data_IF_480149748954
#
_entry.id   IF_480149748954
#
_cell.length_a   1.000
_cell.length_b   1.000
_cell.length_c   1.000
_cell.angle_alpha   90.00
_cell.angle_beta   90.00
_cell.angle_gamma   90.00
#
_symmetry.space_group_name_H-M   'P 1'
#
loop_
_entity.id
_entity.type
_entity.pdbx_description
1 polymer ?
#
# COMPACT_ATOMS: atom_id res chain seq x y z
N UNK A 1 4.21 -12.22 -4.93
CA UNK A 1 3.73 -10.89 -5.56
C UNK A 1 4.83 -10.32 -6.07
N UNK A 2 5.48 -9.75 -7.21
CA UNK A 2 6.42 -8.64 -7.71
C UNK A 2 5.91 -7.07 -7.46
N UNK A 3 6.75 -6.51 -7.05
CA UNK A 3 6.46 -4.82 -7.30
C UNK A 3 7.90 -4.36 -7.40
N UNK A 4 7.80 -3.39 -8.36
CA UNK A 4 8.95 -2.55 -8.49
C UNK A 4 8.83 -1.24 -8.20
N UNK A 5 10.28 -0.71 -7.37
CA UNK A 5 10.70 0.62 -6.94
C UNK A 5 11.72 1.18 -6.74
N UNK A 6 12.89 2.03 -6.66
CA UNK A 6 13.83 2.56 -6.24
C UNK A 6 13.99 2.17 -5.18
N UNK A 7 14.89 1.23 -4.55
CA UNK A 7 15.26 0.62 -3.03
C UNK A 7 16.68 0.65 -2.54
N UNK A 8 17.58 1.37 -3.75
CA UNK A 8 18.86 1.94 -3.23
C UNK A 8 19.48 2.99 -3.46
N UNK A 9 18.72 3.54 -4.28
CA UNK A 9 19.22 5.21 -4.44
C UNK A 9 19.98 5.35 -6.03
N UNK A 10 19.95 4.07 -6.78
CA UNK A 10 20.69 4.08 -8.17
C UNK A 10 19.36 4.33 -9.08
N UNK A 11 20.04 4.51 -10.17
CA UNK A 11 18.92 4.89 -11.09
C UNK A 11 17.82 3.54 -12.29
N UNK A 12 17.54 2.43 -11.23
CA UNK A 12 17.19 1.05 -11.81
C UNK A 12 16.31 1.49 -10.81
N UNK A 13 15.58 0.22 -11.06
CA UNK A 13 14.29 -0.60 -9.58
C UNK A 13 14.63 -1.45 -9.35
N UNK A 14 15.02 -1.89 -8.07
CA UNK A 14 14.72 -3.12 -7.57
C UNK A 14 13.01 -3.72 -7.82
N UNK A 15 13.59 -4.89 -7.73
CA UNK A 15 12.45 -6.44 -7.51
C UNK A 15 11.83 -6.93 -5.97
N UNK A 16 11.31 -6.16 -5.62
CA UNK A 16 10.51 -6.68 -4.67
C UNK A 16 9.82 -7.95 -4.72
N UNK A 17 10.12 -9.10 -4.24
CA UNK A 17 8.85 -10.32 -4.38
C UNK A 17 8.57 -11.25 -2.94
N UNK A 18 7.56 -10.86 -2.66
CA UNK A 18 6.57 -11.66 -1.71
C UNK A 18 6.79 -13.36 -2.56
N UNK A 19 7.14 -14.17 -1.68
CA UNK A 19 6.56 -15.95 -1.60
C UNK A 19 6.36 -16.24 -0.42
N UNK A 20 6.52 -17.85 -0.56
CA UNK A 20 5.81 -18.13 0.56
C UNK A 20 6.65 -18.48 1.56
N UNK A 21 8.05 -18.29 1.51
CA UNK A 21 9.50 -18.19 2.54
C UNK A 21 9.56 -16.71 2.98
N UNK A 22 9.51 -15.55 2.63
CA UNK A 22 9.68 -14.52 3.16
C UNK A 22 9.76 -13.25 1.99
N UNK A 23 10.41 -12.34 2.33
CA UNK A 23 10.82 -10.89 1.72
C UNK A 23 12.21 -11.42 0.76
N UNK A 24 12.22 -11.04 -0.76
CA UNK A 24 13.04 -11.10 -1.07
C UNK A 24 13.27 -9.95 -2.33
N UNK A 25 14.22 -9.73 -1.99
CA UNK A 25 14.63 -8.09 -3.23
C UNK A 25 15.55 -8.66 -4.30
N UNK A 26 15.48 -8.30 -5.27
CA UNK A 26 16.51 -8.39 -6.73
C UNK A 26 16.56 -7.42 -6.90
N UNK A 27 17.73 -7.20 -7.44
CA UNK A 27 18.22 -5.98 -8.34
C UNK A 27 17.60 -5.97 -10.15
N UNK A 28 17.58 -4.60 -10.26
CA UNK A 28 17.10 -4.69 -11.93
C UNK A 28 17.83 -5.25 -13.05
N UNK A 29 18.61 -6.30 -12.97
CA UNK A 29 19.48 -7.14 -13.02
C UNK A 29 19.41 -8.82 -13.15
N UNK A 30 18.38 -9.06 -12.08
CA UNK A 30 17.58 -10.43 -11.49
C UNK A 30 18.90 -10.92 -11.18
N UNK A 31 20.19 -10.01 -10.23
CA UNK A 31 20.81 -10.29 -9.07
C UNK A 31 20.16 -10.43 -7.42
N UNK A 32 20.11 -11.34 -6.81
CA UNK A 32 19.28 -11.26 -5.40
C UNK A 32 20.19 -10.58 -4.05
N UNK A 33 19.71 -9.79 -3.84
CA UNK A 33 19.98 -8.58 -2.96
C UNK A 33 19.83 -9.41 -1.71
N UNK A 34 19.21 -9.86 -1.57
CA UNK A 34 18.80 -10.91 -0.30
C UNK A 34 17.64 -11.38 -0.32
N UNK A 35 17.25 -12.58 0.18
CA UNK A 35 16.14 -13.52 0.11
C UNK A 35 15.97 -14.15 1.01
N UNK A 36 14.28 -14.38 1.68
CA UNK A 36 13.58 -15.28 2.35
C UNK A 36 13.79 -14.73 3.86
N UNK A 37 13.69 -13.17 3.87
CA UNK A 37 14.09 -12.55 5.03
C UNK A 37 12.37 -12.53 5.98
N UNK A 38 12.48 -12.78 7.46
CA UNK A 38 11.29 -13.16 7.94
C UNK A 38 11.58 -12.19 9.25
N UNK A 39 11.51 -10.93 9.18
CA UNK A 39 12.47 -10.12 10.57
C UNK A 39 11.12 -10.24 11.26
N UNK A 40 9.73 -10.18 11.21
CA UNK A 40 9.21 -10.10 12.34
C UNK A 40 8.97 -11.74 13.27
N UNK A 41 9.88 -12.35 13.01
CA UNK A 41 9.87 -14.37 13.08
C UNK A 41 8.10 -14.81 12.79
N UNK A 42 7.42 -14.42 12.06
CA UNK A 42 6.08 -15.29 11.87
C UNK A 42 7.09 -16.57 10.80
N UNK A 43 6.44 -17.31 11.47
CA UNK A 43 6.39 -18.82 10.21
C UNK A 43 6.12 -19.08 9.28
N UNK A 44 6.55 -19.65 8.01
CA UNK A 44 6.77 -19.83 7.26
C UNK A 44 5.34 -20.74 5.97
N UNK A 45 4.05 -20.61 6.96
CA UNK A 45 2.97 -21.05 6.84
C UNK A 45 2.28 -20.86 4.79
N UNK A 46 1.68 -21.44 4.23
CA UNK A 46 1.52 -21.55 3.03
C UNK A 46 1.01 -19.91 2.65
N UNK A 47 0.46 -19.07 3.46
CA UNK A 47 -0.09 -17.94 3.05
C UNK A 47 0.48 -16.66 3.89
N UNK A 48 1.26 -17.45 4.72
CA UNK A 48 1.83 -16.34 5.81
C UNK A 48 2.43 -15.03 5.28
N UNK A 49 3.27 -15.66 4.29
CA UNK A 49 4.56 -14.37 3.71
C UNK A 49 3.76 -14.22 1.95
N UNK A 50 3.07 -14.76 1.06
CA UNK A 50 2.80 -14.93 0.36
C UNK A 50 1.47 -13.75 0.46
N UNK A 51 2.28 -12.64 0.31
CA UNK A 51 1.18 -11.05 0.80
C UNK A 51 2.10 -10.15 -0.39
N UNK A 52 0.89 -9.29 -1.45
CA UNK A 52 1.25 -7.90 -1.75
C UNK A 52 2.04 -7.20 -0.91
N UNK A 53 3.02 -6.18 -1.41
CA UNK A 53 3.55 -5.22 -0.71
C UNK A 53 2.96 -4.12 -1.14
N UNK A 54 3.14 -3.36 -0.23
CA UNK A 54 2.97 -1.38 -0.67
C UNK A 54 3.79 -0.83 -0.35
N UNK A 55 4.32 -0.15 -1.47
CA UNK A 55 5.53 1.44 -1.36
C UNK A 55 5.36 2.33 -1.19
N UNK A 56 5.82 3.14 -0.03
CA UNK A 56 5.49 4.56 -0.36
C UNK A 56 6.63 5.16 0.79
N UNK A 57 7.01 6.49 1.24
CA UNK A 57 7.57 7.02 2.14
C UNK A 57 6.89 6.95 3.56
N UNK A 58 7.42 6.56 3.96
CA UNK A 58 6.83 5.58 5.31
C UNK A 58 7.06 6.95 6.71
N UNK A 59 8.32 7.36 6.35
CA UNK A 59 9.04 7.95 7.53
C UNK A 59 9.56 9.61 7.53
N UNK A 60 9.19 10.05 6.18
CA UNK A 60 9.32 11.02 5.58
C UNK A 60 10.57 11.58 5.43
N UNK A 61 11.90 10.81 4.91
CA UNK A 61 12.85 11.30 5.04
C UNK A 61 13.15 10.98 3.56
N UNK A 62 11.98 10.89 2.41
CA UNK A 62 12.35 11.06 1.04
C UNK A 62 12.69 9.65 0.47
N UNK A 63 13.08 8.61 1.11
CA UNK A 63 13.30 7.09 0.65
C UNK A 63 12.23 6.41 0.51
N UNK A 64 12.12 5.66 0.06
CA UNK A 64 10.68 4.83 -0.25
C UNK A 64 10.83 3.45 0.43
N UNK A 65 10.14 3.13 2.14
CA UNK A 65 10.30 1.90 2.08
C UNK A 65 8.56 1.13 1.78
N UNK A 66 8.96 -0.55 2.33
CA UNK A 66 7.89 -0.70 2.00
C UNK A 66 7.06 -1.92 2.80
N UNK A 67 5.94 -1.84 2.88
CA UNK A 67 4.52 -2.35 4.02
C UNK A 67 4.19 -3.64 3.15
N UNK A 68 4.40 -4.82 4.26
CA UNK A 68 4.01 -5.56 3.98
C UNK A 68 2.77 -6.71 5.49
N UNK A 69 2.08 -7.55 5.12
CA UNK A 69 1.59 -8.61 5.73
C UNK A 69 2.43 -9.61 6.30
N UNK A 70 2.52 -10.02 7.36
CA UNK A 70 2.85 -11.51 7.90
C UNK A 70 0.84 -11.73 8.07
N UNK A 71 0.75 -12.97 8.49
CA UNK A 71 -0.36 -13.81 9.06
C UNK A 71 -0.71 -12.63 10.79
N UNK A 72 0.31 -12.52 11.12
CA UNK A 72 0.07 -11.75 12.41
C UNK A 72 0.51 -10.46 12.70
N UNK A 73 1.18 -9.88 12.21
CA UNK A 73 1.97 -8.61 11.67
C UNK A 73 1.29 -7.86 10.64
N UNK A 74 1.31 -6.97 10.34
CA UNK A 74 1.86 -5.99 9.41
C UNK A 74 2.94 -4.79 9.64
N UNK A 75 3.91 -4.82 9.16
CA UNK A 75 5.28 -3.98 9.34
C UNK A 75 5.66 -3.42 7.80
N UNK A 76 5.97 -1.81 8.23
CA UNK A 76 6.70 -1.38 7.36
C UNK A 76 8.27 -1.78 7.78
N UNK A 77 9.01 -1.77 6.64
CA UNK A 77 10.51 -2.20 6.54
C UNK A 77 11.15 -0.92 5.41
N UNK A 78 12.63 -0.93 6.04
CA UNK A 78 13.69 0.11 5.48
C UNK A 78 13.97 -0.73 4.23
N UNK A 79 14.29 -0.63 3.18
CA UNK A 79 14.90 -1.17 1.61
C UNK A 79 15.65 -2.50 1.94
N UNK A 80 16.23 -2.76 3.35
CA UNK A 80 17.00 -3.50 3.79
C UNK A 80 16.38 -4.55 4.35
N UNK A 81 15.14 -4.32 4.73
CA UNK A 81 14.18 -5.55 5.51
C UNK A 81 14.44 -5.24 7.21
N UNK A 82 15.16 -3.79 7.07
CA UNK A 82 14.94 -3.64 8.84
C UNK A 82 13.67 -3.41 8.99
N UNK A 83 13.12 -3.45 10.27
CA UNK A 83 11.66 -2.91 10.27
C UNK A 83 11.87 -1.84 10.85
N UNK A 84 11.02 -0.87 10.44
CA UNK A 84 10.99 0.55 11.20
C UNK A 84 9.82 0.48 12.11
N UNK A 85 8.57 -0.10 12.13
CA UNK A 85 7.64 -0.73 13.20
C UNK A 85 6.97 -1.90 12.75
N UNK A 86 6.03 -2.38 13.84
CA UNK A 86 5.04 -3.29 13.31
C UNK A 86 4.24 -3.19 14.47
N UNK A 87 2.68 -3.54 13.61
CA UNK A 87 1.69 -3.73 14.34
C UNK A 87 1.00 -5.36 14.27
N UNK A 88 0.11 -5.97 15.59
CA UNK A 88 -0.29 -6.81 15.63
C UNK A 88 -1.74 -6.68 14.54
N UNK A 89 -1.64 -7.73 13.71
CA UNK A 89 -3.48 -7.62 13.25
C UNK A 89 -3.17 -9.19 12.90
N UNK A 90 -4.95 -9.89 12.17
CA UNK A 90 -5.41 -11.19 12.29
C UNK A 90 -5.46 -11.16 11.06
N UNK A 91 -4.91 -12.14 10.51
CA UNK A 91 -5.13 -12.82 9.05
C UNK A 91 -4.15 -13.92 8.76
N UNK A 92 -5.04 -15.45 9.18
CA UNK A 92 -4.46 -16.32 9.35
C UNK A 92 -5.09 -16.58 7.69
N UNK A 93 -5.80 -16.44 6.93
CA UNK A 93 -6.81 -17.20 6.36
C UNK A 93 -6.48 -16.79 4.58
N UNK A 94 -5.95 -15.25 4.36
CA UNK A 94 -5.62 -15.30 3.08
C UNK A 94 -4.13 -14.23 2.93
N UNK A 95 -4.06 -13.57 1.79
CA UNK A 95 -3.20 -12.43 1.26
C UNK A 95 -2.79 -11.52 0.82
N UNK A 96 -3.79 -10.71 1.75
CA UNK A 96 -4.32 -9.75 1.52
C UNK A 96 -3.42 -8.41 1.52
N UNK A 97 -3.32 -7.02 0.79
CA UNK A 97 -2.35 -6.06 0.82
C UNK A 97 -2.90 -4.93 1.58
N UNK A 98 -1.08 -4.24 1.54
CA UNK A 98 -1.92 -2.60 2.18
C UNK A 98 -2.26 -1.87 1.43
N UNK A 99 -2.66 -0.77 1.72
CA UNK A 99 -2.01 0.98 1.04
C UNK A 99 -1.55 1.83 1.54
N UNK A 100 -1.46 3.21 1.26
CA UNK A 100 -0.93 4.18 1.79
C UNK A 100 -1.25 5.12 1.41
N UNK A 101 -1.34 6.42 1.99
CA UNK A 101 -2.05 7.92 1.78
C UNK A 101 -1.24 8.70 2.91
N UNK A 102 -0.40 10.16 2.29
CA UNK A 102 -0.46 11.04 3.03
C UNK A 102 -1.57 11.22 3.58
N UNK A 103 -2.65 11.00 4.67
CA UNK A 103 -3.68 12.02 4.38
C UNK A 103 -3.75 13.46 5.22
N UNK A 104 -2.47 13.93 5.36
CA UNK A 104 -2.18 15.84 6.16
C UNK A 104 -1.48 16.26 5.33
N UNK A 105 -0.74 15.92 4.46
CA UNK A 105 -0.28 16.94 3.80
C UNK A 105 1.64 16.99 4.01
N UNK A 106 1.54 16.16 5.42
CA UNK A 106 3.14 16.34 6.00
C UNK A 106 4.45 16.07 5.59
N UNK A 107 4.02 15.07 3.98
CA UNK A 107 5.25 14.50 3.83
C UNK A 107 5.43 13.20 4.00
N UNK A 108 4.24 12.23 5.33
CA UNK A 108 4.51 11.10 5.87
C UNK A 108 3.50 9.64 5.51
N UNK A 109 3.59 8.96 4.74
CA UNK A 109 2.40 8.39 4.58
C UNK A 109 1.42 7.59 5.95
N UNK A 110 0.37 7.46 5.87
CA UNK A 110 -0.36 7.14 7.47
C UNK A 110 -0.69 5.54 6.23
N UNK A 111 -0.12 3.94 6.92
CA UNK A 111 -0.56 3.12 6.32
C UNK A 111 -1.59 2.45 6.77
N UNK A 112 -2.20 1.18 5.86
CA UNK A 112 -3.44 0.99 5.99
C UNK A 112 -3.61 -0.47 5.75
N UNK A 113 -4.50 -1.03 6.40
CA UNK A 113 -4.08 -2.64 6.19
C UNK A 113 -5.80 -2.64 7.07
N UNK A 114 -6.48 -4.19 6.00
CA UNK A 114 -7.69 -4.56 6.30
C UNK A 114 -7.47 -6.20 6.68
N UNK A 115 -7.47 -6.65 8.07
CA UNK A 115 -7.11 -7.97 8.83
C UNK A 115 -8.71 -8.67 8.57
N UNK A 116 -8.84 -10.12 9.02
CA UNK A 116 -10.09 -10.58 8.88
C UNK A 116 -11.24 -9.39 9.67
N UNK A 117 -11.17 -9.18 10.46
CA UNK A 117 -12.19 -8.12 10.93
C UNK A 117 -12.42 -6.47 11.16
N UNK A 118 -10.92 -5.92 10.68
CA UNK A 118 -11.06 -4.63 11.15
C UNK A 118 -9.49 -4.10 9.92
N UNK A 119 -10.25 -2.96 9.99
CA UNK A 119 -9.87 -1.98 9.03
C UNK A 119 -9.33 -1.06 9.77
N UNK A 120 -7.81 -0.57 9.47
CA UNK A 120 -6.79 0.06 10.16
C UNK A 120 -6.17 1.01 9.56
N UNK A 121 -5.97 2.13 10.16
CA UNK A 121 -4.94 3.43 9.69
C UNK A 121 -4.04 3.60 10.32
N UNK A 122 -2.51 3.60 10.47
CA UNK A 122 -1.92 3.51 11.43
C UNK A 122 -0.86 4.84 11.24
N UNK A 123 -0.38 5.61 12.35
CA UNK A 123 0.54 6.49 12.15
C UNK A 123 2.02 6.07 12.07
N UNK A 124 3.05 6.75 11.83
CA UNK A 124 4.17 6.77 11.56
C UNK A 124 4.99 5.73 12.41
N UNK A 125 4.09 5.38 13.60
CA UNK A 125 5.42 4.34 14.47
C UNK A 125 3.95 2.91 14.55
N UNK A 126 3.20 2.93 13.81
CA UNK A 126 2.45 1.60 13.70
C UNK A 126 0.97 1.65 14.93
N UNK A 127 1.08 3.07 15.58
CA UNK A 127 -0.05 2.86 16.39
C UNK A 127 -1.20 2.91 14.73
N UNK A 128 -2.85 2.57 15.78
CA UNK A 128 -3.69 2.22 14.89
C UNK A 128 -4.58 4.17 15.50
N UNK A 129 -4.44 4.52 14.41
CA UNK A 129 -5.07 6.28 14.47
C UNK A 129 -6.81 5.72 14.26
N UNK A 130 -7.20 5.10 13.25
CA UNK A 130 -8.73 4.45 12.89
C UNK A 130 -8.42 3.02 13.16
N UNK A 131 -9.88 2.74 13.48
CA UNK A 131 -10.47 1.55 13.38
C UNK A 131 -11.67 0.82 12.95
N UNK A 132 -12.06 0.66 12.15
CA UNK A 132 -13.41 0.59 11.65
C UNK A 132 -13.53 -1.37 11.21
N UNK A 133 -14.78 -1.67 11.60
CA UNK A 133 -15.56 -2.86 11.90
C UNK A 133 -15.13 -3.56 10.16
N UNK A 134 -14.49 -4.33 9.89
CA UNK A 134 -14.87 -5.01 8.62
C UNK A 134 -15.60 -6.56 8.49
N UNK A 135 -15.63 -7.40 7.85
CA UNK A 135 -15.41 -8.98 8.04
C UNK A 135 -14.79 -9.38 6.46
N UNK A 136 -14.17 -10.64 6.50
CA UNK A 136 -13.94 -10.60 5.25
C UNK A 136 -12.73 -11.83 5.45
N UNK A 137 -12.39 -13.16 4.99
CA UNK A 137 -11.65 -14.04 5.19
C UNK A 137 -10.52 -13.72 4.34
N UNK A 138 -10.03 -12.45 4.28
CA UNK A 138 -8.98 -12.14 3.35
C UNK A 138 -8.27 -13.23 2.33
N UNK A 139 -8.37 -12.13 1.00
CA UNK A 139 -7.79 -12.76 -0.20
C UNK A 139 -6.72 -12.51 -0.86
N UNK A 140 -7.16 -11.29 -2.00
CA UNK A 140 -5.81 -10.22 -2.37
C UNK A 140 -6.45 -8.84 -2.43
N UNK A 141 -7.87 -8.85 -1.47
CA UNK A 141 -8.38 -7.20 -0.92
C UNK A 141 -7.02 -6.68 -0.43
N UNK A 142 -6.95 -4.89 -0.85
CA UNK A 142 -7.05 -3.90 0.29
C UNK A 142 -7.58 -2.80 -0.07
N UNK A 143 -7.56 -2.27 0.85
CA UNK A 143 -7.94 -0.84 0.91
C UNK A 143 -7.74 0.59 0.02
N UNK A 144 -8.48 1.50 -1.02
CA UNK A 144 -8.09 2.17 -1.75
C UNK A 144 -8.29 3.13 -1.31
N UNK A 145 -7.64 4.54 -1.54
CA UNK A 145 -7.42 5.53 -1.92
C UNK A 145 -7.97 6.28 -2.62
N UNK A 146 -9.02 7.37 -2.84
CA UNK A 146 -9.73 7.69 -4.00
C UNK A 146 -10.63 9.24 -3.73
N UNK A 147 -10.58 9.85 -4.10
CA UNK A 147 -11.04 11.19 -4.15
C UNK A 147 -12.96 10.56 -5.48
N UNK A 148 -13.41 9.83 -4.28
CA UNK A 148 -14.63 9.70 -4.93
C UNK A 148 -16.40 10.19 -5.24
N UNK A 149 -16.07 11.39 -4.46
CA UNK A 149 -16.95 12.12 -5.32
C UNK A 149 -17.17 13.26 -5.50
N UNK A 150 -15.99 13.74 -6.10
CA UNK A 150 -14.95 14.78 -6.56
C UNK A 150 -15.59 15.88 -5.48
N UNK A 151 -15.55 15.54 -4.29
CA UNK A 151 -15.57 16.99 -3.57
C UNK A 151 -13.96 17.92 -2.69
N UNK A 152 -12.88 17.36 -3.70
CA UNK A 152 -11.72 17.78 -3.14
C UNK A 152 -11.25 17.04 -1.49
N UNK A 153 -11.50 15.89 -1.26
CA UNK A 153 -11.00 15.43 0.02
C UNK A 153 -10.87 14.19 -0.67
N UNK A 154 -9.87 13.29 -0.22
CA UNK A 154 -10.20 12.21 0.08
C UNK A 154 -10.89 10.72 0.81
N UNK A 155 -11.12 10.00 0.46
CA UNK A 155 -11.82 9.06 0.70
C UNK A 155 -11.24 7.91 0.72
N UNK A 156 -11.89 6.76 1.66
CA UNK A 156 -11.29 4.98 1.91
C UNK A 156 -12.36 4.20 0.94
N UNK A 157 -12.05 3.37 0.86
CA UNK A 157 -12.95 1.93 -0.18
C UNK A 157 -12.44 0.88 0.52
N UNK A 158 -13.61 0.46 1.52
CA UNK A 158 -12.94 -0.96 2.10
C UNK A 158 -13.82 -1.87 1.77
N UNK A 159 -13.55 -3.43 1.48
CA UNK A 159 -14.40 -4.14 1.09
C UNK A 159 -14.89 -5.46 2.24
N UNK A 160 -15.81 -5.81 2.30
CA UNK A 160 -16.01 -7.04 3.24
C UNK A 160 -16.61 -7.57 2.31
N UNK A 161 -16.83 -9.36 2.98
CA UNK A 161 -17.44 -10.11 2.44
C UNK A 161 -18.32 -11.57 3.75
N UNK A 162 -18.71 -12.20 3.66
CA UNK A 162 -19.93 -12.95 5.04
C UNK A 162 -18.83 -13.60 5.66
N UNK A 163 -17.61 -14.11 5.34
CA UNK A 163 -16.67 -15.10 5.96
C UNK A 163 -16.68 -13.99 7.73
N UNK A 164 -17.31 -14.98 8.43
CA UNK A 164 -17.22 -14.74 9.97
C UNK A 164 -18.00 -13.71 10.43
N UNK A 165 -18.97 -13.08 9.81
CA UNK A 165 -19.90 -12.42 9.76
C UNK A 165 -20.85 -11.25 9.10
N UNK A 166 -21.52 -10.34 9.23
CA UNK A 166 -22.14 -9.67 8.17
C UNK A 166 -22.02 -7.93 7.85
N UNK A 167 -20.58 -7.54 8.45
CA UNK A 167 -20.18 -6.05 7.67
C UNK A 167 -20.72 -5.59 6.36
N UNK A 168 -20.82 -4.40 6.01
CA UNK A 168 -21.19 -4.03 4.92
C UNK A 168 -20.32 -4.51 3.31
N UNK A 169 -20.72 -4.83 2.63
CA UNK A 169 -19.76 -5.76 1.55
C UNK A 169 -19.10 -4.59 0.93
N UNK A 170 -19.34 -2.69 0.99
CA UNK A 170 -18.41 -1.91 0.84
C UNK A 170 -19.18 -0.92 1.41
N UNK A 171 -17.68 -0.03 2.17
CA UNK A 171 -17.46 0.90 2.78
C UNK A 171 -16.77 2.18 2.36
N UNK A 172 -17.73 3.26 2.38
CA UNK A 172 -16.60 4.30 1.66
C UNK A 172 -16.32 5.43 3.51
N UNK A 173 -15.21 5.68 3.37
CA UNK A 173 -15.10 6.26 4.84
C UNK A 173 -14.55 7.32 4.61
N UNK A 174 -14.90 8.71 5.20
CA UNK A 174 -14.23 10.43 4.86
C UNK A 174 -14.09 10.43 5.99
N UNK A 175 -13.28 11.73 6.34
CA UNK A 175 -12.97 12.83 7.64
C UNK A 175 -14.33 13.43 7.27
N UNK A 176 -15.02 13.86 8.34
CA UNK A 176 -15.93 14.40 8.93
C UNK A 176 -16.35 16.21 8.85
N UNK A 177 -14.63 16.85 8.26
CA UNK A 177 -14.53 17.87 7.95
C UNK A 177 -14.28 17.74 6.64
N UNK A 178 -14.51 16.58 5.89
CA UNK A 178 -13.70 17.07 4.37
C UNK A 178 -12.07 17.45 4.77
N UNK A 179 -11.16 17.32 5.43
CA UNK A 179 -9.83 17.69 5.78
C UNK A 179 -8.73 16.84 5.08
N UNK A 180 -8.64 16.31 4.38
CA UNK A 180 -8.17 14.64 3.84
C UNK A 180 -7.91 15.46 2.85
N UNK A 181 -6.28 15.58 2.61
CA UNK A 181 -5.65 16.05 1.48
C UNK A 181 -6.52 15.13 0.35
N UNK A 182 -6.71 16.11 -0.92
CA UNK A 182 -7.07 15.06 -2.30
C UNK A 182 -6.63 14.51 -2.71
N UNK A 183 -7.38 13.29 -2.81
CA UNK A 183 -6.52 12.15 -3.61
C UNK A 183 -6.82 12.44 -5.14
N UNK A 184 -5.73 11.67 -6.25
CA UNK A 184 -6.72 11.18 -7.28
C UNK A 184 -7.75 10.29 -7.36
N UNK A 185 -8.92 10.97 -8.53
CA UNK A 185 -10.14 10.11 -8.60
C UNK A 185 -10.32 8.60 -9.11
N UNK A 186 -8.89 8.10 -9.25
CA UNK A 186 -8.48 7.26 -9.71
C UNK A 186 -8.08 6.07 -9.51
N UNK A 187 -8.16 4.87 -9.40
CA UNK A 187 -7.61 3.41 -8.79
C UNK A 187 -8.52 2.60 -10.16
N UNK A 188 -7.48 2.28 -11.13
CA UNK A 188 -7.85 1.42 -12.26
C UNK A 188 -7.80 -0.04 -12.30
N UNK A 189 -6.85 -0.53 -11.50
CA UNK A 189 -6.39 -1.94 -11.36
C UNK A 189 -5.68 -2.46 -10.12
N UNK A 190 -5.89 -3.83 -9.59
CA UNK A 190 -5.08 -4.38 -8.25
C UNK A 190 -3.67 -3.97 -8.06
N UNK A 191 -2.64 -3.81 -9.69
CA UNK A 191 -1.58 -3.24 -9.41
C UNK A 191 -0.82 -2.17 -9.72
N UNK A 192 -2.30 -1.17 -8.78
CA UNK A 192 -2.09 0.84 -9.48
C UNK A 192 -0.97 1.74 -9.17
N UNK A 193 -0.25 1.85 -9.77
CA UNK A 193 1.06 3.06 -9.66
C UNK A 193 0.81 3.93 -10.21
N UNK A 194 0.80 5.24 -9.85
CA UNK A 194 0.32 6.55 -10.44
C UNK A 194 0.65 7.05 -11.88
N UNK A 195 1.52 6.25 -12.50
CA UNK A 195 2.15 6.44 -13.62
C UNK A 195 0.99 5.67 -14.87
N UNK A 196 0.59 4.81 -14.46
CA UNK A 196 -0.13 3.72 -15.62
C UNK A 196 -1.72 4.26 -15.92
N UNK A 197 -2.44 5.31 -15.36
CA UNK A 197 -3.37 5.52 -15.70
C UNK A 197 -3.12 7.11 -15.04
N UNK A 198 -3.65 7.90 -16.34
CA UNK A 198 -4.10 9.60 -16.19
C UNK A 198 -5.42 9.62 -15.16
N UNK A 199 -5.51 10.82 -14.80
CA UNK A 199 -6.63 11.47 -13.86
C UNK A 199 -8.09 11.51 -15.03
N UNK A 200 -8.11 11.05 -16.61
CA UNK A 200 -9.23 11.51 -16.93
C UNK A 200 -9.04 9.85 -17.43
N UNK A 201 -8.93 8.94 -17.02
CA UNK A 201 -8.65 7.46 -17.40
C UNK A 201 -8.08 6.78 -18.31
N UNK A 202 -7.38 7.58 -19.10
CA UNK A 202 -6.75 7.27 -20.53
C UNK A 202 -5.39 6.33 -20.12
N UNK A 203 -4.93 5.63 -20.62
CA UNK A 203 -3.64 4.66 -20.40
C UNK A 203 -2.57 5.76 -21.35
N UNK A 204 -1.60 5.71 -20.67
CA UNK A 204 -0.22 6.83 -21.43
C UNK A 204 0.08 5.90 -22.17
N UNK A 205 0.24 5.90 -23.79
CA UNK A 205 1.09 4.72 -25.38
C UNK A 205 2.51 4.62 -24.28
N UNK A 206 2.88 5.84 -23.58
CA UNK A 206 4.46 5.47 -23.21
C UNK A 206 4.45 5.65 -21.61
N UNK A 207 4.54 5.36 -21.05
CA UNK A 207 4.36 5.37 -19.16
C UNK A 207 5.21 5.79 -18.90
N UNK A 208 5.46 6.78 -18.04
CA UNK A 208 6.76 7.30 -17.14
C UNK A 208 7.15 6.27 -16.17
N UNK A 209 8.49 6.01 -15.77
CA UNK A 209 9.03 4.61 -14.54
C UNK A 209 8.69 5.29 -14.01
N UNK A 210 7.61 4.72 -13.10
CA UNK A 210 6.88 4.99 -11.53
C UNK A 210 8.35 5.29 -10.19
N UNK A 211 9.08 4.02 -10.48
CA UNK A 211 10.35 4.63 -9.74
C UNK A 211 11.59 5.18 -9.99
N UNK A 212 11.30 6.50 -10.73
CA UNK A 212 12.04 7.73 -11.57
C UNK A 212 11.82 9.07 -11.36
N UNK A 213 10.06 8.89 -10.26
CA UNK A 213 9.14 10.36 -10.59
C UNK A 213 8.81 9.85 -9.05
N UNK A 214 7.97 9.37 -8.78
CA UNK A 214 7.03 9.37 -7.53
C UNK A 214 7.39 8.09 -6.67
N UNK A 215 8.01 6.96 -6.81
CA UNK A 215 8.40 6.04 -6.26
C UNK A 215 7.33 5.45 -5.82
N UNK A 216 6.38 4.88 -5.57
CA UNK A 216 5.15 4.74 -4.84
C UNK A 216 4.76 3.23 -5.99
N UNK A 217 4.49 2.65 -4.96
CA UNK A 217 3.08 1.10 -5.89
C UNK A 217 2.10 0.65 -4.64
N UNK A 218 1.04 0.95 -5.34
CA UNK A 218 -0.59 0.31 -4.63
C UNK A 218 -1.12 1.41 -3.66
N UNK A 219 -0.31 2.87 -3.85
CA UNK A 219 -0.63 4.02 -3.10
C UNK A 219 -1.30 4.88 -4.11
N UNK A 220 -2.17 5.72 -3.33
CA UNK A 220 -2.27 7.20 -4.58
C UNK A 220 -1.41 8.75 -4.13
N UNK A 221 -1.89 9.26 -4.88
CA UNK A 221 -1.35 10.75 -4.66
C UNK A 221 -1.82 11.47 -4.28
N UNK A 222 -1.26 12.77 -3.83
CA UNK A 222 -2.08 13.96 -3.77
C UNK A 222 -2.09 14.85 -4.80
N UNK A 223 -3.10 15.54 -5.02
CA UNK A 223 -2.83 16.50 -6.56
C UNK A 223 -2.30 17.74 -5.56
N UNK A 224 -1.29 17.93 -5.75
CA UNK A 224 -0.58 19.08 -6.25
C UNK A 224 -0.13 19.60 -6.82
N UNK A 225 -0.11 21.10 -7.56
CA UNK A 225 0.55 21.69 -8.76
C UNK A 225 -0.20 21.41 -10.11
N UNK A 226 -1.19 20.26 -10.42
CA UNK A 226 -1.73 20.36 -11.76
C UNK A 226 -0.45 19.98 -12.51
N UNK A 227 0.69 18.99 -12.53
CA UNK A 227 1.61 18.63 -13.11
C UNK A 227 1.61 17.46 -13.90
N UNK A 228 0.65 16.10 -13.37
CA UNK A 228 0.09 14.97 -13.54
C UNK A 228 -1.28 15.41 -14.29
N UNK A 229 -1.67 16.50 -13.72
CA UNK A 229 -3.35 16.73 -14.67
C UNK A 229 -3.19 17.43 -15.92
N UNK A 230 -2.07 17.65 -16.65
CA UNK A 230 -1.92 17.73 -18.09
C UNK A 230 -2.79 17.41 -18.72
N UNK A 231 -3.79 16.95 -19.45
CA UNK A 231 -3.56 16.26 -20.81
C UNK A 231 -3.01 17.13 -21.86
N UNK A 232 -1.98 16.37 -21.76
CA UNK A 232 -0.98 16.97 -23.39
C UNK A 232 -1.97 16.66 -24.60
#
# INVERSE_FOLDING_TARGET
>A
YPQIANLDGDPAPEVLVMNTQGITVLEHTGAVKYQDQRPTGDGTGFTTWLRPATIHDFDGDGVAEFAVSSANHYTVYEPNAAITWTANVSDQSGIAAGTAFDFLGDGVAEAMYADETTMFIFDGAGTPLLQIPRTSGTLSEYPVVADVDNDGSAEIVVVSNQYGGASPTVQVIRDVQDRWIQARRIWNQHTYHVTNVREDATIPQFETNSWDTINTFRTNIQIEGGDICIPN
#
